data_IF_855427501744
#
_entry.id   IF_855427501744
#
_cell.length_a   1.000
_cell.length_b   1.000
_cell.length_c   1.000
_cell.angle_alpha   90.00
_cell.angle_beta   90.00
_cell.angle_gamma   90.00
#
_symmetry.space_group_name_H-M   'P 1'
#
loop_
_entity.id
_entity.type
_entity.pdbx_description
1 polymer ?
#
# COMPACT_ATOMS: atom_id res chain seq x y z
N UNK A 1 49.33 -67.18 -10.51
CA UNK A 1 49.19 -67.75 -9.47
C UNK A 1 48.71 -66.39 -8.79
N UNK A 2 47.78 -67.05 -7.13
CA UNK A 2 46.74 -66.31 -6.87
C UNK A 2 47.63 -65.30 -5.66
N UNK A 3 47.11 -64.47 -4.92
CA UNK A 3 46.98 -63.80 -3.70
C UNK A 3 46.08 -63.16 -3.28
N UNK A 4 44.89 -63.24 -2.66
CA UNK A 4 44.19 -62.70 -1.66
C UNK A 4 45.18 -61.53 -0.79
N UNK A 5 44.74 -60.55 -0.37
CA UNK A 5 44.74 -59.57 0.57
C UNK A 5 43.95 -59.08 1.24
N UNK A 6 43.42 -59.24 1.80
CA UNK A 6 42.22 -58.30 2.94
C UNK A 6 42.57 -57.52 3.58
N UNK A 7 42.79 -56.31 3.63
CA UNK A 7 43.18 -55.05 4.85
C UNK A 7 42.36 -53.20 4.35
N UNK A 8 41.48 -53.09 5.17
CA UNK A 8 40.96 -52.44 6.51
C UNK A 8 39.90 -51.44 5.74
N UNK A 9 38.74 -51.55 6.57
CA UNK A 9 37.63 -50.50 6.26
C UNK A 9 38.19 -49.60 7.79
N UNK A 10 38.70 -48.06 6.33
CA UNK A 10 38.79 -47.10 7.69
C UNK A 10 37.40 -46.09 7.71
N UNK A 11 37.04 -46.06 8.77
CA UNK A 11 35.42 -45.25 9.43
C UNK A 11 36.50 -43.74 9.26
N UNK A 12 35.95 -43.01 8.21
CA UNK A 12 36.35 -41.28 8.31
C UNK A 12 35.44 -40.71 8.75
N UNK A 13 34.78 -40.55 10.40
CA UNK A 13 33.96 -39.23 10.96
C UNK A 13 34.11 -38.11 10.23
N UNK A 14 33.62 -37.55 9.56
CA UNK A 14 33.38 -36.60 8.71
C UNK A 14 32.44 -35.21 9.92
N UNK A 15 33.68 -34.29 10.68
CA UNK A 15 32.44 -33.24 11.46
C UNK A 15 32.01 -32.16 10.48
N UNK A 16 30.58 -32.08 10.61
CA UNK A 16 29.62 -30.97 10.02
C UNK A 16 30.07 -29.80 11.04
N UNK A 17 30.59 -29.05 10.10
CA UNK A 17 30.53 -27.66 11.00
C UNK A 17 29.35 -26.85 11.16
N UNK A 18 28.63 -26.81 11.57
CA UNK A 18 27.08 -25.82 11.23
C UNK A 18 28.05 -24.34 11.36
N UNK A 19 27.72 -24.10 9.81
CA UNK A 19 27.64 -22.39 10.05
C UNK A 19 26.26 -21.61 10.68
N UNK A 20 26.53 -21.23 11.64
CA UNK A 20 25.49 -20.11 12.49
C UNK A 20 25.41 -19.12 11.67
N UNK A 21 24.38 -19.34 10.32
CA UNK A 21 24.06 -17.70 9.68
C UNK A 21 23.81 -16.93 10.62
N UNK A 22 24.46 -16.28 11.06
CA UNK A 22 23.89 -15.00 12.02
C UNK A 22 23.02 -14.37 11.03
N UNK A 23 21.61 -14.24 10.87
CA UNK A 23 20.49 -13.58 10.49
C UNK A 23 20.97 -12.32 11.07
N UNK A 24 21.51 -11.52 10.25
CA UNK A 24 21.21 -9.98 10.83
C UNK A 24 19.62 -9.45 10.11
N UNK A 25 19.19 -9.25 11.91
CA UNK A 25 17.61 -8.94 12.00
C UNK A 25 18.34 -6.92 11.61
N UNK A 26 18.65 -6.88 10.86
CA UNK A 26 18.35 -5.34 10.51
C UNK A 26 17.07 -5.28 9.80
N UNK A 27 15.92 -4.85 10.86
CA UNK A 27 15.04 -4.27 10.26
C UNK A 27 15.12 -3.27 9.50
N UNK A 28 14.92 -3.70 8.11
CA UNK A 28 15.39 -2.79 6.96
C UNK A 28 13.89 -1.89 7.09
N UNK A 29 13.88 -0.68 7.39
CA UNK A 29 12.31 0.00 8.30
C UNK A 29 11.26 -0.24 6.58
N UNK A 30 10.31 -0.43 6.65
CA UNK A 30 9.93 -0.70 5.02
C UNK A 30 9.04 0.68 5.14
N UNK A 31 9.09 1.01 3.45
CA UNK A 31 8.30 2.15 3.21
C UNK A 31 7.16 2.08 3.78
N UNK A 32 6.65 3.01 4.31
CA UNK A 32 4.75 3.46 4.96
C UNK A 32 4.56 3.98 3.86
N UNK A 33 3.03 3.46 3.21
CA UNK A 33 1.86 4.17 2.46
C UNK A 33 1.83 5.27 3.38
N UNK A 34 1.06 6.07 2.99
CA UNK A 34 0.29 7.36 3.38
C UNK A 34 -0.94 6.45 4.30
N UNK A 35 -1.41 7.14 5.21
CA UNK A 35 -2.77 6.26 6.34
C UNK A 35 -3.80 7.83 6.51
N UNK A 36 -4.96 7.14 5.93
CA UNK A 36 -6.23 8.21 5.72
C UNK A 36 -6.29 8.66 7.53
N UNK A 37 -6.04 9.57 7.85
CA UNK A 37 -6.69 10.11 9.18
C UNK A 37 -8.34 10.42 9.65
N UNK A 38 -8.64 11.33 8.54
CA UNK A 38 -9.66 11.93 8.65
C UNK A 38 -10.84 12.41 7.23
N UNK A 39 -11.83 11.77 6.92
CA UNK A 39 -12.46 12.59 6.46
C UNK A 39 -14.00 12.96 6.21
N UNK A 40 -13.77 14.42 6.45
CA UNK A 40 -14.82 15.53 6.60
C UNK A 40 -15.90 15.61 5.03
N UNK A 41 -15.01 15.19 4.09
CA UNK A 41 -16.14 15.47 2.34
C UNK A 41 -17.24 14.58 2.00
N UNK A 42 -17.97 13.55 2.96
CA UNK A 42 -18.84 12.80 2.74
C UNK A 42 -20.04 13.61 1.72
N UNK A 43 -20.92 14.36 2.19
CA UNK A 43 -21.84 15.04 1.83
C UNK A 43 -21.63 15.52 0.70
N UNK A 44 -20.49 16.67 0.85
CA UNK A 44 -19.90 17.15 -0.77
C UNK A 44 -19.73 16.57 -1.93
N UNK A 45 -19.38 15.02 -1.32
CA UNK A 45 -19.24 13.94 -2.26
C UNK A 45 -20.10 13.41 -2.76
N UNK A 46 -21.28 13.33 -1.84
CA UNK A 46 -22.67 12.72 -2.23
C UNK A 46 -23.33 13.71 -3.25
N UNK A 47 -23.56 14.43 -2.97
CA UNK A 47 -23.71 16.11 -3.95
C UNK A 47 -23.28 16.31 -4.71
N UNK A 48 -21.75 16.07 -5.32
CA UNK A 48 -20.89 15.78 -6.70
C UNK A 48 -21.51 14.77 -7.50
N UNK A 49 -21.69 13.48 -6.78
CA UNK A 49 -21.91 12.03 -7.60
C UNK A 49 -23.35 12.18 -8.03
N UNK A 50 -24.35 12.91 -6.70
CA UNK A 50 -25.54 12.76 -7.61
C UNK A 50 -26.09 13.73 -8.82
N UNK A 51 -24.86 15.36 -8.59
CA UNK A 51 -25.23 16.41 -10.09
C UNK A 51 -24.65 15.87 -10.99
N UNK A 52 -23.59 15.22 -11.19
CA UNK A 52 -23.07 14.51 -12.30
C UNK A 52 -24.22 12.97 -12.62
N UNK A 53 -24.74 12.73 -11.95
CA UNK A 53 -25.51 11.58 -12.52
C UNK A 53 -24.88 10.66 -12.77
N UNK A 54 -23.78 10.13 -11.90
CA UNK A 54 -23.13 8.82 -11.54
C UNK A 54 -23.77 7.86 -10.79
N UNK A 55 -24.34 6.83 -11.27
CA UNK A 55 -24.89 6.17 -10.68
C UNK A 55 -24.06 4.42 -10.37
N UNK A 56 -22.75 4.46 -10.04
CA UNK A 56 -22.16 3.35 -9.70
C UNK A 56 -22.33 3.47 -8.16
N UNK A 57 -22.09 2.66 -7.67
CA UNK A 57 -22.20 2.44 -6.40
C UNK A 57 -20.88 2.22 -5.28
N UNK A 58 -20.17 2.27 -6.51
CA UNK A 58 -18.38 2.22 -5.62
C UNK A 58 -18.24 3.36 -6.49
N UNK A 59 -17.05 4.09 -6.05
CA UNK A 59 -15.85 4.96 -6.41
C UNK A 59 -14.87 4.18 -5.69
N UNK A 60 -13.83 3.77 -6.40
CA UNK A 60 -12.04 3.39 -6.65
C UNK A 60 -12.08 4.52 -6.92
N UNK A 61 -10.77 5.02 -6.15
CA UNK A 61 -9.72 6.51 -6.43
C UNK A 61 -8.41 6.23 -5.86
N UNK A 62 -7.63 6.63 -6.07
CA UNK A 62 -5.97 6.90 -6.03
C UNK A 62 -5.74 8.42 -5.97
N UNK A 63 -5.20 8.49 -4.81
CA UNK A 63 -4.80 9.84 -4.06
C UNK A 63 -3.04 10.14 -4.49
N UNK A 64 -2.31 11.05 -4.68
CA UNK A 64 -0.89 11.17 -4.65
C UNK A 64 -1.26 12.05 -3.29
N UNK A 65 -0.56 11.78 -2.37
CA UNK A 65 -0.26 12.51 -0.64
C UNK A 65 1.45 13.22 -0.61
N UNK A 66 1.18 14.09 -0.60
CA UNK A 66 2.87 14.81 0.11
C UNK A 66 3.15 14.82 1.37
N UNK A 67 4.68 15.08 1.17
CA UNK A 67 5.38 14.95 2.88
C UNK A 67 4.61 15.67 3.77
N UNK A 68 3.42 16.79 3.57
CA UNK A 68 2.23 17.19 4.86
C UNK A 68 1.27 16.71 4.79
N UNK A 69 1.13 15.40 3.77
CA UNK A 69 -0.34 14.53 4.58
C UNK A 69 -1.17 14.99 3.89
N UNK A 70 -1.10 15.70 2.68
CA UNK A 70 -2.37 16.48 1.68
C UNK A 70 -2.31 15.79 0.40
N UNK A 71 -3.66 15.78 0.03
CA UNK A 71 -3.65 14.69 -1.06
C UNK A 71 -3.62 15.92 -2.30
N UNK A 72 -2.88 15.79 -2.96
CA UNK A 72 -2.10 16.95 -4.34
C UNK A 72 -3.11 16.17 -5.59
N UNK A 73 -2.96 14.86 -5.89
CA UNK A 73 -3.87 14.50 -7.09
C UNK A 73 -4.86 13.03 -6.84
N UNK A 74 -5.44 13.23 -7.63
CA UNK A 74 -6.49 12.11 -8.16
C UNK A 74 -7.44 11.50 -9.12
N UNK A 75 -6.94 10.20 -8.94
CA UNK A 75 -7.98 9.31 -10.24
C UNK A 75 -8.68 8.43 -9.71
N UNK A 76 -9.60 8.47 -10.44
CA UNK A 76 -11.12 7.55 -10.48
C UNK A 76 -10.36 6.05 -11.34
N UNK A 77 -11.25 5.16 -10.28
CA UNK A 77 -10.89 3.62 -11.44
C UNK A 77 -12.11 2.87 -11.65
N UNK A 78 -12.60 2.88 -12.80
CA UNK A 78 -11.66 2.87 -13.91
C UNK A 78 -11.96 4.96 -14.19
N UNK A 79 -11.43 5.11 -15.05
CA UNK A 79 -11.02 6.02 -15.57
C UNK A 79 -12.86 6.95 -16.32
N UNK A 80 -13.38 7.83 -15.46
CA UNK A 80 -14.56 7.99 -16.25
C UNK A 80 -14.32 9.06 -17.40
N UNK A 81 -15.39 8.67 -18.74
CA UNK A 81 -15.39 9.31 -20.09
C UNK A 81 -15.19 10.97 -19.73
N UNK A 82 -16.25 11.35 -19.17
CA UNK A 82 -15.77 12.82 -18.94
C UNK A 82 -15.43 13.60 -17.81
N UNK A 83 -14.32 14.52 -18.60
CA UNK A 83 -13.50 14.76 -17.63
C UNK A 83 -13.78 15.81 -16.67
N UNK A 84 -15.14 16.53 -16.76
CA UNK A 84 -16.31 17.42 -15.57
C UNK A 84 -16.68 16.55 -14.50
N UNK A 85 -17.14 15.58 -15.21
CA UNK A 85 -17.44 14.18 -13.96
C UNK A 85 -16.08 13.96 -12.69
N UNK A 86 -14.86 13.63 -13.59
CA UNK A 86 -14.08 13.43 -12.69
C UNK A 86 -13.51 14.68 -11.68
N UNK A 87 -13.36 15.70 -12.16
CA UNK A 87 -13.29 16.74 -11.78
C UNK A 87 -14.20 17.17 -10.17
N UNK A 88 -15.45 17.03 -10.56
CA UNK A 88 -16.33 16.98 -9.48
C UNK A 88 -16.17 16.07 -8.93
N UNK A 89 -16.05 14.93 -8.60
CA UNK A 89 -15.78 13.78 -7.74
C UNK A 89 -14.64 13.79 -7.05
N UNK A 90 -13.61 14.42 -7.84
CA UNK A 90 -12.12 14.29 -7.08
C UNK A 90 -12.12 15.32 -6.16
N UNK A 91 -12.73 16.69 -6.32
CA UNK A 91 -12.58 17.87 -5.68
C UNK A 91 -13.10 17.56 -4.28
N UNK A 92 -14.00 16.66 -3.55
CA UNK A 92 -14.31 17.06 -2.33
C UNK A 92 -13.05 15.85 -1.64
N UNK A 93 -12.48 14.83 -2.34
CA UNK A 93 -11.89 13.80 -1.95
C UNK A 93 -10.57 14.87 -1.49
N UNK A 94 -9.55 15.41 -2.54
CA UNK A 94 -8.93 16.47 -2.26
C UNK A 94 -8.86 17.42 -1.39
N UNK A 95 -10.19 18.00 -1.19
CA UNK A 95 -10.17 18.86 -0.15
C UNK A 95 -10.01 18.67 1.13
N UNK A 96 -10.85 17.95 1.33
CA UNK A 96 -11.90 17.08 3.13
C UNK A 96 -10.88 16.00 3.16
N UNK A 97 -9.95 15.51 2.95
CA UNK A 97 -9.12 14.28 3.47
C UNK A 97 -7.99 14.96 3.79
N UNK A 98 -7.62 13.95 4.99
CA UNK A 98 -6.29 14.32 5.97
C UNK A 98 -5.27 13.18 5.65
N UNK A 99 -3.97 13.07 5.49
CA UNK A 99 -3.50 11.41 5.65
C UNK A 99 -1.95 11.85 7.04
N UNK A 100 -1.34 10.54 7.56
CA UNK A 100 -0.74 10.80 7.85
C UNK A 100 0.29 10.36 6.78
N UNK A 101 1.15 11.19 6.22
CA UNK A 101 2.25 10.70 4.72
C UNK A 101 2.90 9.52 4.74
N UNK A 102 3.12 9.34 3.71
CA UNK A 102 4.08 8.19 3.36
C UNK A 102 5.57 8.52 4.20
N UNK A 103 6.40 7.67 4.42
CA UNK A 103 7.50 7.33 4.95
C UNK A 103 8.77 6.59 4.69
N UNK A 104 9.51 7.17 3.89
CA UNK A 104 10.67 6.16 3.68
C UNK A 104 11.40 5.33 4.78
N UNK A 105 12.37 4.75 4.21
CA UNK A 105 13.18 3.94 5.14
C UNK A 105 14.46 4.17 6.19
N UNK A 106 14.03 5.26 6.26
CA UNK A 106 14.88 6.05 7.35
C UNK A 106 13.83 7.02 8.63
N UNK A 107 12.31 7.15 8.06
CA UNK A 107 11.25 7.50 8.97
C UNK A 107 10.87 8.64 8.27
N UNK A 108 11.60 9.71 7.24
CA UNK A 108 11.21 10.87 6.82
C UNK A 108 9.49 10.64 6.00
N UNK A 109 9.18 11.69 6.08
CA UNK A 109 7.67 12.31 5.40
C UNK A 109 8.30 12.12 3.85
N UNK A 110 7.66 11.54 3.23
CA UNK A 110 7.50 11.32 1.72
C UNK A 110 6.33 11.23 1.16
N UNK A 111 6.39 11.73 -0.41
CA UNK A 111 5.05 11.49 -1.07
C UNK A 111 5.08 9.92 -1.31
N UNK A 112 3.50 9.76 -1.27
CA UNK A 112 2.97 8.41 -1.43
C UNK A 112 2.01 8.49 -2.06
N UNK A 113 1.07 7.35 -2.60
CA UNK A 113 0.36 7.00 -2.98
C UNK A 113 -0.89 6.04 -2.12
N UNK A 114 -1.93 6.88 -1.79
CA UNK A 114 -3.12 6.14 -1.15
C UNK A 114 -4.61 5.45 -2.15
N UNK A 115 -4.45 4.10 -2.27
CA UNK A 115 -5.73 3.89 -3.06
C UNK A 115 -6.83 3.04 -2.15
N UNK A 116 -7.92 3.60 -2.86
CA UNK A 116 -9.32 2.85 -1.52
C UNK A 116 -10.48 3.05 -2.67
N UNK A 117 -11.53 3.28 -1.86
CA UNK A 117 -12.81 2.25 -2.64
C UNK A 117 -14.15 2.97 -1.57
N UNK A 118 -15.27 3.93 -2.07
CA UNK A 118 -16.22 4.43 -1.36
C UNK A 118 -17.22 3.93 -1.84
N UNK A 119 -17.77 2.96 -1.29
CA UNK A 119 -19.17 2.90 -1.35
C UNK A 119 -20.93 3.68 -1.11
N UNK A 120 -21.06 4.23 -2.18
CA UNK A 120 -22.27 5.35 -2.18
C UNK A 120 -23.06 4.82 -1.23
N UNK A 121 -23.66 3.61 -1.00
CA UNK A 121 -24.83 3.29 -0.03
C UNK A 121 -24.92 3.00 1.42
N UNK A 122 -23.16 2.63 1.78
CA UNK A 122 -23.06 2.84 3.00
C UNK A 122 -22.36 3.48 3.50
N UNK A 123 -21.82 4.46 2.97
CA UNK A 123 -20.59 5.59 3.17
C UNK A 123 -19.73 5.15 3.27
N UNK A 124 -18.42 5.96 4.05
CA UNK A 124 -16.94 5.59 4.33
C UNK A 124 -17.41 5.14 5.92
N UNK A 125 -17.74 3.60 5.94
CA UNK A 125 -17.41 3.48 7.37
C UNK A 125 -15.57 3.32 7.46
N UNK A 126 -15.24 4.30 8.50
CA UNK A 126 -13.57 3.80 8.97
C UNK A 126 -13.42 2.54 9.97
N UNK A 127 -13.13 1.63 8.56
CA UNK A 127 -12.36 0.50 9.24
C UNK A 127 -11.01 0.80 9.61
N UNK A 128 -11.36 0.73 11.15
CA UNK A 128 -10.12 0.57 11.81
C UNK A 128 -10.13 0.14 12.51
#
# INVERSE_FOLDING_TARGET
MINLGYAVLAVAAASLTVQATARSEGSSEVPRDPVLVEFKGGEALAVAVYRQRMLSRMINYTLTVDADGKPTECALTPKLRRKATRVAICRPLLKYMKFEPARDAQGNPTIGQYSSAINMRTGIAPES
#
